data_IF_122832070527
#
_entry.id   IF_122832070527
#
_cell.length_a   1.000
_cell.length_b   1.000
_cell.length_c   1.000
_cell.angle_alpha   90.00
_cell.angle_beta   90.00
_cell.angle_gamma   90.00
#
_symmetry.space_group_name_H-M   'P 1'
#
loop_
_entity.id
_entity.type
_entity.pdbx_description
1 polymer ?
#
# COMPACT_ATOMS: atom_id res chain seq x y z
N UNK A 1 26.92 -3.45 -2.38
CA UNK A 1 25.64 -2.75 -2.89
C UNK A 1 25.61 -1.35 -3.42
N UNK A 2 25.47 -1.49 -4.21
CA UNK A 2 25.67 0.31 -5.62
C UNK A 2 24.33 0.63 -4.70
N UNK A 3 24.50 1.69 -4.37
CA UNK A 3 23.42 2.51 -4.05
C UNK A 3 22.68 3.02 -5.52
N UNK A 4 21.55 2.89 -5.55
CA UNK A 4 21.10 3.41 -6.76
C UNK A 4 20.26 4.90 -6.48
N UNK A 5 20.99 5.59 -6.59
CA UNK A 5 20.38 7.16 -6.28
C UNK A 5 19.42 7.41 -7.28
N UNK A 6 18.41 7.25 -7.16
CA UNK A 6 16.63 7.78 -8.03
C UNK A 6 16.91 9.10 -7.79
N UNK A 7 17.59 10.01 -8.72
CA UNK A 7 17.54 11.76 -9.40
C UNK A 7 15.77 11.72 -8.52
N UNK A 8 15.45 12.50 -7.81
CA UNK A 8 14.28 13.37 -7.36
C UNK A 8 13.62 13.99 -8.19
N UNK A 9 12.39 13.65 -8.92
CA UNK A 9 11.78 14.80 -10.51
C UNK A 9 11.95 15.94 -9.47
N UNK A 10 11.79 16.96 -10.51
CA UNK A 10 11.46 18.64 -9.74
C UNK A 10 9.86 18.01 -10.51
N UNK A 11 8.78 17.80 -9.45
CA UNK A 11 7.47 18.09 -9.74
C UNK A 11 6.60 19.18 -9.58
N UNK A 12 6.58 19.98 -10.98
CA UNK A 12 5.60 21.07 -10.45
C UNK A 12 4.12 20.69 -10.07
N UNK A 13 3.90 19.63 -9.63
CA UNK A 13 2.46 19.25 -9.62
C UNK A 13 1.52 19.62 -10.89
N UNK A 14 0.47 20.12 -9.85
CA UNK A 14 -0.56 20.27 -10.53
C UNK A 14 -0.87 21.99 -11.21
N UNK A 15 0.22 22.26 -11.13
CA UNK A 15 0.17 23.74 -11.56
C UNK A 15 1.45 23.60 -12.65
N UNK A 16 1.80 22.50 -13.23
CA UNK A 16 2.67 22.04 -14.13
C UNK A 16 2.22 22.47 -15.76
N UNK A 17 2.15 23.75 -16.28
CA UNK A 17 1.82 23.87 -17.74
C UNK A 17 2.84 23.40 -18.55
N UNK A 18 2.36 22.67 -19.79
CA UNK A 18 2.90 22.06 -20.78
C UNK A 18 2.78 23.47 -21.63
N UNK A 19 3.70 23.32 -22.32
CA UNK A 19 3.97 24.64 -23.81
C UNK A 19 2.60 23.95 -24.91
N UNK A 20 1.59 25.02 -24.86
CA UNK A 20 0.57 24.85 -25.41
C UNK A 20 0.86 25.24 -26.45
N UNK A 21 1.82 25.81 -27.26
CA UNK A 21 2.48 26.35 -29.00
C UNK A 21 4.02 26.69 -28.95
N UNK A 22 4.83 26.47 -30.25
CA UNK A 22 6.29 26.85 -30.09
C UNK A 22 6.28 28.45 -30.37
N UNK A 23 4.48 28.89 -29.81
CA UNK A 23 5.20 30.68 -29.69
C UNK A 23 5.09 30.83 -28.16
N UNK A 24 4.87 30.21 -27.36
CA UNK A 24 4.24 30.28 -25.79
C UNK A 24 5.52 29.57 -25.42
N UNK A 25 5.83 30.55 -23.95
CA UNK A 25 6.84 30.14 -23.34
C UNK A 25 7.01 28.59 -22.22
N UNK A 26 7.10 27.49 -22.17
CA UNK A 26 6.86 26.60 -21.52
C UNK A 26 8.08 26.00 -20.21
N UNK A 27 7.73 25.26 -19.50
CA UNK A 27 8.83 24.56 -18.30
C UNK A 27 8.27 23.34 -18.99
N UNK A 28 9.42 21.65 -18.80
CA UNK A 28 9.66 20.48 -18.72
C UNK A 28 8.82 20.07 -17.62
N UNK A 29 8.06 19.13 -17.99
CA UNK A 29 7.43 19.01 -16.26
C UNK A 29 8.29 17.94 -15.61
N UNK A 30 9.35 17.39 -15.75
CA UNK A 30 10.48 17.02 -15.10
C UNK A 30 11.54 17.11 -14.51
N UNK A 31 12.04 18.47 -14.80
CA UNK A 31 13.16 19.31 -14.68
C UNK A 31 12.84 21.02 -14.68
N UNK A 32 11.62 21.44 -14.84
CA UNK A 32 11.30 22.55 -14.76
C UNK A 32 12.33 23.94 -15.55
N UNK A 33 13.20 23.29 -16.24
CA UNK A 33 13.79 24.09 -17.02
C UNK A 33 12.92 24.49 -18.74
N UNK A 34 12.96 25.65 -19.04
CA UNK A 34 12.38 26.43 -20.38
C UNK A 34 12.47 25.16 -21.38
N UNK A 35 11.31 24.99 -22.08
CA UNK A 35 11.01 24.27 -23.03
C UNK A 35 12.07 25.05 -24.74
N UNK A 36 12.78 24.85 -25.18
CA UNK A 36 13.43 25.58 -26.20
C UNK A 36 12.58 24.19 -27.48
N UNK A 37 12.74 25.11 -28.77
CA UNK A 37 12.26 24.47 -30.12
C UNK A 37 10.88 23.70 -30.40
N UNK A 38 10.80 22.75 -31.10
CA UNK A 38 8.92 22.02 -31.20
C UNK A 38 8.43 21.15 -30.07
N UNK A 39 9.41 21.38 -28.76
CA UNK A 39 9.20 20.27 -27.07
C UNK A 39 7.78 21.02 -26.89
N UNK A 40 6.78 19.79 -26.65
CA UNK A 40 5.59 20.60 -26.05
C UNK A 40 5.99 20.32 -24.58
N UNK A 41 5.94 19.08 -23.79
CA UNK A 41 6.28 18.58 -22.68
C UNK A 41 7.17 18.21 -21.92
N UNK A 42 8.31 17.71 -22.54
CA UNK A 42 9.77 17.60 -21.85
C UNK A 42 10.56 18.27 -22.85
N UNK A 43 12.00 18.35 -21.80
CA UNK A 43 13.13 18.02 -22.88
C UNK A 43 13.25 17.30 -23.65
N UNK A 44 14.05 17.60 -24.89
CA UNK A 44 14.73 16.72 -25.76
C UNK A 44 15.40 15.24 -24.96
N UNK A 45 15.01 14.03 -25.50
CA UNK A 45 16.08 13.39 -24.66
C UNK A 45 18.18 13.75 -24.98
N UNK A 46 18.64 13.24 -24.50
CA UNK A 46 20.31 12.77 -24.84
C UNK A 46 20.34 12.42 -25.93
N UNK A 47 21.16 12.64 -26.66
CA UNK A 47 21.65 11.91 -27.82
C UNK A 47 22.41 10.82 -27.10
N UNK A 48 22.35 9.63 -27.74
CA UNK A 48 23.28 8.55 -27.58
C UNK A 48 22.78 7.48 -26.24
N UNK A 49 21.66 7.67 -25.71
CA UNK A 49 21.31 6.26 -25.30
C UNK A 49 19.48 5.68 -25.42
N UNK A 50 19.16 4.47 -25.88
CA UNK A 50 18.03 4.10 -25.93
C UNK A 50 18.01 2.79 -25.26
N UNK A 51 17.53 1.98 -24.37
CA UNK A 51 17.34 1.07 -24.14
C UNK A 51 16.34 0.45 -25.32
N UNK A 52 16.54 -1.43 -25.13
CA UNK A 52 16.22 -1.92 -26.02
C UNK A 52 14.13 -1.41 -26.09
N UNK A 53 14.12 -0.85 -25.32
CA UNK A 53 12.51 -0.66 -25.07
C UNK A 53 12.16 0.72 -25.48
N UNK A 54 13.12 1.51 -26.05
CA UNK A 54 13.53 2.35 -26.29
C UNK A 54 13.29 3.87 -25.66
N UNK A 55 13.31 3.87 -24.58
CA UNK A 55 13.95 5.02 -23.48
C UNK A 55 14.93 5.27 -22.97
N UNK A 56 15.46 6.44 -22.86
CA UNK A 56 16.50 6.96 -22.29
C UNK A 56 16.29 7.28 -20.76
N UNK A 57 16.82 6.18 -20.14
CA UNK A 57 16.26 6.17 -18.33
C UNK A 57 17.65 8.10 -17.79
N UNK A 58 17.70 8.52 -18.24
CA UNK A 58 18.15 9.84 -18.51
C UNK A 58 17.18 11.00 -18.88
N UNK A 59 16.14 10.43 -19.49
CA UNK A 59 15.77 11.69 -20.29
C UNK A 59 14.17 11.62 -18.98
N UNK A 60 14.00 13.24 -19.44
CA UNK A 60 12.95 13.67 -18.65
C UNK A 60 11.57 13.05 -18.49
N UNK A 61 11.60 12.49 -20.03
CA UNK A 61 9.92 11.96 -19.91
C UNK A 61 9.83 10.83 -19.04
N UNK A 62 11.16 9.85 -18.97
CA UNK A 62 11.20 8.73 -17.85
C UNK A 62 11.47 8.67 -16.81
N UNK A 63 11.95 10.13 -16.15
CA UNK A 63 12.26 10.80 -14.88
C UNK A 63 10.86 10.78 -14.75
N UNK A 64 9.52 11.82 -15.70
CA UNK A 64 8.68 11.91 -15.04
C UNK A 64 7.44 10.91 -15.21
N UNK A 65 7.95 9.74 -15.57
CA UNK A 65 6.97 8.45 -15.67
C UNK A 65 7.02 7.86 -14.70
N UNK A 66 8.54 7.49 -14.03
CA UNK A 66 8.77 6.79 -12.73
C UNK A 66 8.31 7.68 -11.99
N UNK A 67 7.75 8.46 -11.37
CA UNK A 67 7.57 9.39 -10.36
C UNK A 67 6.04 10.20 -10.75
N UNK A 68 5.00 9.97 -11.81
CA UNK A 68 3.82 10.03 -12.29
C UNK A 68 2.85 8.91 -12.07
N UNK A 69 3.60 7.85 -12.63
CA UNK A 69 2.38 6.85 -13.65
C UNK A 69 2.77 5.94 -12.85
N UNK A 70 1.76 5.15 -12.05
CA UNK A 70 1.67 4.21 -11.06
C UNK A 70 2.58 3.31 -11.38
N UNK A 71 2.06 2.32 -12.64
CA UNK A 71 2.75 1.44 -12.92
C UNK A 71 4.48 0.93 -13.20
N UNK A 72 4.95 2.69 -13.85
CA UNK A 72 6.44 3.00 -13.99
C UNK A 72 7.31 3.06 -12.46
N UNK A 73 6.35 3.55 -11.64
CA UNK A 73 6.81 4.28 -10.47
C UNK A 73 6.90 2.90 -9.95
N UNK A 74 5.88 2.23 -9.44
CA UNK A 74 6.11 0.78 -8.58
C UNK A 74 6.90 -0.22 -9.43
N UNK A 75 7.37 -0.43 -10.82
CA UNK A 75 8.62 -1.29 -11.23
C UNK A 75 10.15 -0.27 -10.96
N UNK A 76 9.68 1.22 -10.97
CA UNK A 76 10.89 1.66 -10.20
C UNK A 76 11.36 1.61 -8.62
N UNK A 77 10.29 1.56 -8.38
CA UNK A 77 10.24 1.76 -6.61
C UNK A 77 11.07 0.07 -6.34
N UNK A 78 10.41 -1.14 -7.12
CA UNK A 78 10.64 -2.61 -6.77
C UNK A 78 12.55 -2.38 -7.41
N UNK A 79 12.71 -1.93 -8.57
CA UNK A 79 14.28 -2.11 -9.20
C UNK A 79 14.90 -1.29 -7.78
N UNK A 80 14.53 -0.31 -7.56
CA UNK A 80 15.43 0.81 -6.49
C UNK A 80 15.45 -0.42 -5.19
N UNK A 81 14.66 -0.91 -4.70
CA UNK A 81 14.94 -1.53 -3.33
C UNK A 81 15.63 -2.96 -3.74
N UNK A 82 15.61 -3.38 -5.75
CA UNK A 82 16.32 -4.86 -4.93
C UNK A 82 15.37 -5.93 -4.76
N UNK A 83 13.94 -5.43 -5.11
CA UNK A 83 13.30 -6.59 -4.55
C UNK A 83 13.36 -6.70 -3.13
N UNK A 84 13.40 -6.07 -2.28
CA UNK A 84 13.62 -6.08 -0.66
C UNK A 84 12.53 -5.93 -0.15
N UNK A 85 11.75 -6.29 1.09
CA UNK A 85 11.22 -5.36 1.91
C UNK A 85 12.20 -4.72 2.80
N UNK A 86 11.10 -3.04 2.62
CA UNK A 86 12.15 -1.74 3.15
C UNK A 86 11.93 -1.86 4.70
N UNK A 87 10.70 -2.52 5.42
CA UNK A 87 10.52 -2.52 6.74
C UNK A 87 11.30 -3.85 7.47
N UNK A 88 11.63 -5.11 6.92
CA UNK A 88 11.84 -6.16 7.72
C UNK A 88 13.31 -6.95 6.74
N UNK A 89 13.94 -6.19 5.45
CA UNK A 89 15.29 -6.48 5.32
C UNK A 89 14.69 -7.72 4.03
N UNK A 90 13.43 -8.89 4.34
CA UNK A 90 13.32 -9.58 3.69
C UNK A 90 13.54 -9.77 2.31
N UNK A 91 12.84 -10.60 1.46
CA UNK A 91 12.58 -10.20 0.23
C UNK A 91 11.10 -10.23 -0.16
N UNK A 92 10.97 -9.41 -0.92
CA UNK A 92 9.36 -8.47 -0.92
C UNK A 92 8.18 -9.33 -2.03
N UNK A 93 8.77 -10.57 -2.44
CA UNK A 93 8.47 -11.35 -3.48
C UNK A 93 8.58 -12.90 -2.97
N UNK A 94 7.03 -13.75 -2.71
CA UNK A 94 7.91 -15.03 -2.10
C UNK A 94 7.51 -16.23 -3.61
N UNK A 95 8.34 -16.53 -3.95
CA UNK A 95 8.91 -17.40 -5.04
C UNK A 95 8.62 -18.98 -4.29
N UNK A 96 7.98 -19.83 -4.98
CA UNK A 96 7.89 -21.28 -4.52
C UNK A 96 8.53 -22.01 -5.87
N UNK A 97 9.28 -22.79 -5.43
CA UNK A 97 10.17 -23.48 -6.92
C UNK A 97 8.89 -24.92 -7.54
N UNK A 98 9.00 -24.75 -8.88
CA UNK A 98 8.77 -26.13 -9.38
C UNK A 98 9.57 -26.99 -10.54
N UNK A 99 8.70 -28.06 -10.79
CA UNK A 99 10.18 -29.14 -11.84
C UNK A 99 9.77 -28.37 -12.67
N UNK A 100 10.79 -28.27 -13.74
CA UNK A 100 10.35 -27.69 -14.90
C UNK A 100 11.09 -29.05 -15.96
N UNK A 101 10.81 -28.78 -17.17
CA UNK A 101 10.96 -29.81 -18.32
C UNK A 101 12.51 -29.94 -18.14
N UNK A 102 12.96 -31.23 -18.83
CA UNK A 102 14.39 -31.47 -18.33
C UNK A 102 14.94 -31.22 -17.14
N UNK A 103 14.44 -31.34 -15.55
CA UNK A 103 14.59 -31.33 -13.82
C UNK A 103 15.43 -29.90 -13.69
N UNK A 104 15.40 -29.02 -14.41
CA UNK A 104 15.60 -27.79 -14.17
C UNK A 104 14.53 -27.20 -13.03
N UNK A 105 15.09 -26.59 -12.10
CA UNK A 105 14.24 -26.11 -11.24
C UNK A 105 13.78 -24.29 -11.66
N UNK A 106 12.47 -24.30 -11.70
CA UNK A 106 12.11 -23.27 -12.22
C UNK A 106 11.54 -22.59 -10.40
N UNK A 107 10.82 -21.16 -10.87
CA UNK A 107 10.91 -20.65 -9.78
C UNK A 107 9.01 -19.94 -10.33
N UNK A 108 7.68 -19.97 -9.62
CA UNK A 108 6.71 -19.36 -9.44
C UNK A 108 6.56 -18.38 -8.84
N UNK A 109 5.91 -16.55 -8.86
CA UNK A 109 6.05 -15.55 -8.12
C UNK A 109 4.48 -15.86 -7.15
N UNK A 110 4.42 -16.36 -5.48
CA UNK A 110 3.32 -17.00 -5.59
C UNK A 110 2.51 -16.00 -4.74
N UNK A 111 3.87 -14.55 -4.55
CA UNK A 111 3.07 -13.13 -3.95
C UNK A 111 4.25 -12.71 -4.01
N UNK A 112 3.42 -11.49 -5.14
CA UNK A 112 3.86 -9.93 -5.54
C UNK A 112 4.42 -9.37 -4.81
N UNK A 113 5.63 -8.57 -4.68
CA UNK A 113 6.01 -7.48 -4.28
C UNK A 113 4.92 -6.38 -4.11
N UNK A 114 4.68 -6.08 -3.08
CA UNK A 114 3.85 -4.80 -2.77
C UNK A 114 4.44 -3.43 -2.73
N UNK A 115 4.13 -2.41 -2.98
CA UNK A 115 4.62 -0.96 -2.91
C UNK A 115 3.56 -0.07 -2.44
N UNK A 116 3.88 0.33 -1.53
CA UNK A 116 3.70 1.19 -0.23
C UNK A 116 3.42 2.90 -0.89
N UNK A 117 2.51 3.58 -0.27
CA UNK A 117 2.80 5.29 -0.12
C UNK A 117 3.06 5.44 1.49
N UNK A 118 4.42 6.08 1.21
CA UNK A 118 4.82 6.09 2.93
C UNK A 118 3.79 7.33 3.27
N UNK A 119 3.58 8.13 2.92
CA UNK A 119 2.32 9.57 3.07
C UNK A 119 1.59 9.10 2.46
N UNK A 120 -0.01 8.23 2.94
CA UNK A 120 -1.33 7.68 2.75
C UNK A 120 -2.11 8.82 1.30
N UNK A 121 -2.44 8.20 0.86
CA UNK A 121 -2.94 8.89 -0.48
C UNK A 121 -4.38 9.07 -0.26
N UNK A 122 -5.41 10.02 0.02
CA UNK A 122 -6.55 9.86 0.00
C UNK A 122 -7.44 9.64 -1.19
N UNK A 123 -8.34 8.66 -1.31
CA UNK A 123 -9.30 8.56 -2.27
C UNK A 123 -8.35 7.03 -2.99
N UNK A 124 -9.00 6.42 -3.89
CA UNK A 124 -9.31 5.51 -4.87
C UNK A 124 -8.25 5.26 -5.49
N UNK A 125 -6.87 4.56 -6.05
CA UNK A 125 -6.72 3.78 -7.44
C UNK A 125 -6.05 4.79 -8.32
N UNK A 126 -4.70 4.42 -8.70
CA UNK A 126 -3.92 4.19 -9.80
C UNK A 126 -3.51 5.51 -10.23
N UNK A 127 -4.43 6.63 -10.27
CA UNK A 127 -4.35 7.79 -10.52
C UNK A 127 -2.93 8.38 -10.56
N UNK A 128 -2.82 9.20 -12.16
CA UNK A 128 -1.40 9.68 -12.18
C UNK A 128 -1.29 11.27 -11.27
N UNK A 129 -0.22 11.33 -10.87
CA UNK A 129 0.02 12.56 -9.56
C UNK A 129 1.22 12.42 -8.99
N UNK A 130 1.94 13.56 -8.32
CA UNK A 130 2.66 13.54 -7.32
C UNK A 130 3.08 12.35 -6.14
N UNK A 131 1.89 12.07 -6.13
CA UNK A 131 1.81 10.98 -4.70
C UNK A 131 2.57 9.69 -5.33
N UNK A 132 2.84 9.49 -6.50
CA UNK A 132 3.91 8.40 -6.74
C UNK A 132 5.63 8.67 -7.20
N UNK A 133 5.97 9.75 -6.33
CA UNK A 133 7.08 10.02 -6.82
C UNK A 133 8.09 8.86 -5.40
N UNK A 134 9.14 8.64 -5.99
CA UNK A 134 9.98 7.49 -5.54
C UNK A 134 10.08 7.43 -3.95
N UNK A 135 10.68 9.03 -3.73
CA UNK A 135 11.00 9.52 -2.06
C UNK A 135 9.28 8.89 -1.34
N UNK A 136 7.89 9.03 -1.67
CA UNK A 136 7.14 8.46 -1.47
C UNK A 136 6.51 7.38 -1.08
N UNK A 137 7.50 6.22 -1.85
CA UNK A 137 7.24 5.34 -2.03
C UNK A 137 8.09 4.10 -1.51
N UNK A 138 7.80 2.42 -0.67
CA UNK A 138 8.56 1.94 0.02
C UNK A 138 8.23 0.46 -0.67
N UNK A 139 9.06 -0.48 -1.50
CA UNK A 139 8.77 -1.96 -1.50
C UNK A 139 8.98 -2.89 -0.17
N UNK A 140 7.63 -3.28 -0.53
CA UNK A 140 7.47 -4.10 0.97
C UNK A 140 6.76 -5.76 1.20
N UNK A 141 6.84 -6.72 1.55
CA UNK A 141 6.35 -7.90 1.65
C UNK A 141 4.65 -7.67 2.03
N UNK A 142 3.81 -8.79 1.43
CA UNK A 142 2.87 -8.80 1.65
C UNK A 142 2.36 -8.69 3.31
N UNK A 143 3.37 -9.40 4.26
CA UNK A 143 3.16 -9.33 5.67
C UNK A 143 2.72 -7.67 6.01
N UNK A 144 4.32 -7.16 5.85
CA UNK A 144 4.23 -6.13 6.12
C UNK A 144 3.32 -4.87 5.64
N UNK A 145 2.86 -4.96 4.31
CA UNK A 145 1.72 -4.27 3.24
C UNK A 145 0.82 -4.46 4.21
N UNK A 146 0.41 -5.26 5.00
CA UNK A 146 -0.96 -5.68 5.63
C UNK A 146 -0.94 -4.85 6.84
N UNK A 147 -0.03 -5.27 7.74
CA UNK A 147 0.71 -3.97 8.98
C UNK A 147 0.15 -2.59 8.93
N UNK A 148 1.05 -2.31 7.73
CA UNK A 148 0.78 -0.75 7.03
C UNK A 148 -0.49 -0.59 6.67
N UNK A 149 -0.76 -0.87 5.83
CA UNK A 149 -2.20 -0.62 5.17
C UNK A 149 -3.32 -0.52 6.19
N UNK A 150 -3.30 -1.67 7.48
CA UNK A 150 -4.24 -1.54 8.99
C UNK A 150 -3.79 0.05 9.27
N UNK A 151 -2.33 0.11 9.86
CA UNK A 151 -1.88 1.86 10.47
C UNK A 151 -2.49 2.41 9.35
N UNK A 152 -2.32 2.47 8.32
CA UNK A 152 -2.89 3.86 7.27
C UNK A 152 -4.33 4.08 7.53
N UNK A 153 -5.11 3.07 7.84
CA UNK A 153 -6.62 2.91 7.77
C UNK A 153 -7.06 3.46 8.69
N UNK A 154 -5.85 3.70 10.22
CA UNK A 154 -6.52 3.89 11.24
C UNK A 154 -6.59 2.62 12.09
N UNK A 155 -6.05 1.42 11.63
CA UNK A 155 -6.96 0.08 12.07
C UNK A 155 -6.23 -0.32 13.07
N UNK A 156 -5.95 -0.10 14.23
CA UNK A 156 -5.89 -0.61 15.69
C UNK A 156 -6.31 -1.93 15.77
N UNK A 157 -5.83 -3.11 15.29
CA UNK A 157 -5.96 -4.61 15.60
C UNK A 157 -6.97 -4.20 16.93
N UNK A 158 -8.26 -4.73 16.63
CA UNK A 158 -9.41 -4.80 17.90
C UNK A 158 -9.36 -3.40 18.05
N UNK A 159 -9.38 -2.08 17.09
CA UNK A 159 -10.02 -1.16 17.88
C UNK A 159 -11.20 -0.14 17.48
N UNK A 160 -12.23 -1.05 16.06
CA UNK A 160 -12.58 -0.20 15.34
C UNK A 160 -14.54 -0.84 15.53
N UNK A 161 -14.03 -2.52 15.07
CA UNK A 161 -14.98 -3.79 15.12
C UNK A 161 -15.22 -3.90 16.66
N UNK A 162 -14.25 -4.10 17.58
CA UNK A 162 -14.66 -3.79 19.18
C UNK A 162 -15.79 -2.58 19.40
N UNK A 163 -15.22 -1.63 18.85
CA UNK A 163 -16.54 -0.74 19.94
C UNK A 163 -18.01 -0.76 19.19
N UNK A 164 -17.56 -1.13 17.92
CA UNK A 164 -19.12 -1.38 17.15
C UNK A 164 -19.77 -2.87 17.34
N UNK A 165 -18.89 -3.71 18.00
CA UNK A 165 -19.25 -5.18 19.06
C UNK A 165 -19.81 -5.12 20.39
N UNK A 166 -19.00 -3.76 21.55
CA UNK A 166 -19.51 -3.42 22.43
C UNK A 166 -20.61 -3.23 22.17
N UNK A 167 -20.70 -1.78 20.99
CA UNK A 167 -21.69 -0.79 21.58
C UNK A 167 -23.14 -1.89 21.31
N UNK A 168 -22.91 -3.14 20.09
CA UNK A 168 -24.51 -4.03 19.90
C UNK A 168 -24.02 -4.71 21.26
N UNK A 169 -23.55 -5.32 22.13
CA UNK A 169 -23.46 -6.05 23.19
C UNK A 169 -24.37 -5.66 24.14
N UNK A 170 -23.88 -4.01 24.30
CA UNK A 170 -24.46 -3.16 25.85
C UNK A 170 -26.27 -3.13 25.01
N UNK A 171 -26.31 -3.35 23.52
CA UNK A 171 -27.72 -2.37 23.25
C UNK A 171 -28.47 -3.78 23.20
N UNK A 172 -27.81 -4.90 23.29
CA UNK A 172 -28.28 -6.13 23.86
C UNK A 172 -28.77 -6.56 25.22
N UNK A 173 -28.12 -6.35 26.19
CA UNK A 173 -27.47 -5.85 27.87
C UNK A 173 -28.71 -5.90 27.75
N UNK A 174 -29.09 -4.02 27.46
CA UNK A 174 -29.99 -3.37 27.90
C UNK A 174 -31.68 -3.57 27.04
N UNK A 175 -31.38 -3.89 25.94
CA UNK A 175 -32.89 -5.37 25.57
C UNK A 175 -33.34 -6.33 26.75
N UNK A 176 -32.12 -7.21 27.06
CA UNK A 176 -32.47 -7.98 27.88
C UNK A 176 -33.29 -7.67 29.35
N UNK A 177 -32.29 -6.10 29.85
CA UNK A 177 -32.31 -5.82 31.04
C UNK A 177 -34.16 -5.53 31.04
N UNK A 178 -34.72 -4.75 29.82
CA UNK A 178 -35.81 -4.19 29.62
C UNK A 178 -36.85 -4.78 29.60
N UNK A 179 -36.67 -6.63 29.14
CA UNK A 179 -37.27 -7.46 28.84
C UNK A 179 -37.29 -7.68 30.08
N UNK A 180 -36.37 -8.35 31.20
CA UNK A 180 -36.65 -9.13 32.59
C UNK A 180 -37.71 -7.99 32.97
N UNK A 181 -37.45 -6.73 33.16
CA UNK A 181 -38.36 -5.26 33.93
C UNK A 181 -39.66 -5.85 33.59
N UNK A 182 -40.02 -6.24 32.15
CA UNK A 182 -41.27 -6.14 31.57
C UNK A 182 -42.38 -7.19 31.98
N UNK A 183 -41.56 -8.35 31.95
CA UNK A 183 -41.79 -9.77 32.55
C UNK A 183 -41.74 -9.86 33.79
N UNK A 184 -41.42 -8.85 34.77
CA UNK A 184 -41.38 -9.10 36.01
C UNK A 184 -40.53 -10.71 36.93
N UNK A 185 -39.91 -10.40 35.78
CA UNK A 185 -38.67 -11.54 36.67
C UNK A 185 -37.79 -10.80 37.61
N UNK A 186 -38.13 -11.20 38.99
CA UNK A 186 -37.47 -10.76 39.85
C UNK A 186 -36.15 -11.07 40.07
N UNK A 187 -35.12 -10.83 40.51
CA UNK A 187 -34.00 -11.09 40.33
C UNK A 187 -34.07 -12.04 42.11
N UNK A 188 -34.25 -13.27 42.12
CA UNK A 188 -34.17 -14.43 42.75
C UNK A 188 -33.14 -14.86 43.07
N UNK A 189 -32.13 -14.04 44.09
CA UNK A 189 -30.48 -15.04 44.34
C UNK A 189 -30.46 -16.27 44.10
N UNK A 190 -31.45 -17.16 44.40
CA UNK A 190 -31.34 -18.05 45.08
C UNK A 190 -31.33 -19.18 43.28
N UNK A 191 -31.64 -18.13 42.78
CA UNK A 191 -31.98 -19.11 40.88
C UNK A 191 -30.51 -18.76 40.04
N UNK A 192 -29.85 -18.05 40.42
CA UNK A 192 -28.59 -17.39 40.19
C UNK A 192 -27.32 -18.73 40.11
N UNK A 193 -27.26 -19.45 41.48
CA UNK A 193 -26.58 -20.32 41.58
C UNK A 193 -26.57 -21.64 41.46
N UNK A 194 -27.74 -21.88 40.92
CA UNK A 194 -28.51 -23.44 40.32
C UNK A 194 -27.86 -23.16 38.61
N UNK A 195 -27.56 -22.01 37.82
CA UNK A 195 -27.07 -22.51 36.58
C UNK A 195 -25.32 -22.02 36.22
N UNK A 196 -24.95 -21.51 37.54
CA UNK A 196 -23.64 -21.78 37.37
C UNK A 196 -22.59 -23.09 37.55
N UNK A 197 -23.27 -24.06 38.14
CA UNK A 197 -22.49 -25.56 37.90
C UNK A 197 -23.21 -26.63 36.77
N UNK A 198 -24.08 -25.83 36.05
CA UNK A 198 -24.40 -26.56 34.67
C UNK A 198 -23.80 -26.30 33.45
N UNK A 199 -22.40 -25.22 33.64
CA UNK A 199 -22.55 -24.34 32.61
C UNK A 199 -20.39 -24.49 32.85
N UNK A 200 -19.63 -24.80 34.05
CA UNK A 200 -18.41 -25.17 34.16
C UNK A 200 -18.70 -26.75 34.13
N UNK A 201 -19.20 -27.54 33.32
CA UNK A 201 -18.51 -29.08 33.68
C UNK A 201 -16.92 -29.09 33.46
N UNK A 202 -16.91 -29.42 34.95
CA UNK A 202 -15.74 -30.13 35.23
C UNK A 202 -14.49 -30.87 34.09
N UNK A 203 -13.50 -30.15 33.62
CA UNK A 203 -12.65 -30.19 32.61
C UNK A 203 -11.27 -30.10 33.54
N UNK A 204 -11.04 -30.19 34.69
CA UNK A 204 -10.04 -31.28 35.81
C UNK A 204 -9.85 -32.15 35.70
N UNK A 205 -9.56 -33.08 34.57
CA UNK A 205 -8.63 -34.27 34.73
C UNK A 205 -7.86 -34.66 34.34
N UNK A 206 -6.81 -34.00 35.00
CA UNK A 206 -5.60 -34.73 35.50
C UNK A 206 -5.37 -35.96 36.24
N UNK A 207 -4.85 -37.12 35.47
CA UNK A 207 -3.99 -38.39 35.88
C UNK A 207 -4.32 -39.16 34.65
#
# INVERSE_FOLDING_TARGET
MQDITIPVAFCQGVKWKPRPSTKVPGTCGACGKELVKRQHWFCPSPPGFRNPQGYNPDSCRYLYLINHIWGYARDAAIKRDGGKCRRCGGDAEERTPYAGRGGRVLYHTVVAAEVNHIVPREGAGYARGCHNHQDNLETVCHKDHLLITAEQRGYVPGGKQRDAQVRRQERDLEKLSRWRESAGVVDDPDYLEGMYILATGDLDGEV
#
